data_IF_341891575577
#
_entry.id   IF_341891575577
#
_cell.length_a   1.000
_cell.length_b   1.000
_cell.length_c   1.000
_cell.angle_alpha   90.00
_cell.angle_beta   90.00
_cell.angle_gamma   90.00
#
_symmetry.space_group_name_H-M   'P 1'
#
loop_
_entity.id
_entity.type
_entity.pdbx_description
1 polymer ?
#
# COMPACT_ATOMS: atom_id res chain seq x y z
N UNK A 1 18.02 -11.02 8.48
CA UNK A 1 17.24 -9.55 8.01
C UNK A 1 16.20 -9.56 9.85
N UNK A 2 16.07 -8.55 10.29
CA UNK A 2 15.20 -7.95 11.04
C UNK A 2 13.77 -8.91 11.01
N UNK A 3 13.19 -8.84 12.01
CA UNK A 3 11.90 -9.50 11.64
C UNK A 3 11.40 -8.16 10.98
N UNK A 4 10.48 -8.14 9.82
CA UNK A 4 9.44 -6.97 9.38
C UNK A 4 8.26 -6.74 10.24
N UNK A 5 8.11 -5.84 11.14
CA UNK A 5 7.51 -5.69 11.74
C UNK A 5 5.93 -5.30 12.12
N UNK A 6 4.65 -5.85 12.56
CA UNK A 6 3.10 -5.96 12.08
C UNK A 6 2.80 -4.29 12.47
N UNK A 7 1.66 -4.20 11.93
CA UNK A 7 0.88 -3.00 11.80
C UNK A 7 0.99 -2.43 13.47
N UNK A 8 0.16 -3.26 14.35
CA UNK A 8 -0.06 -3.10 15.52
C UNK A 8 2.02 -2.41 16.55
N UNK A 9 2.86 -3.52 16.05
CA UNK A 9 3.83 -3.25 16.60
C UNK A 9 4.68 -2.00 16.33
N UNK A 10 4.08 -1.76 14.74
CA UNK A 10 4.73 -0.16 14.34
C UNK A 10 4.23 0.82 15.00
N UNK A 11 2.69 0.80 14.76
CA UNK A 11 2.00 1.59 15.85
C UNK A 11 2.63 2.31 17.15
N UNK A 12 2.39 1.37 17.73
CA UNK A 12 3.21 1.69 19.45
C UNK A 12 4.68 2.24 18.78
N UNK A 13 5.35 1.38 18.42
CA UNK A 13 6.83 1.85 18.29
C UNK A 13 7.14 3.72 18.09
N UNK A 14 6.21 3.88 16.60
CA UNK A 14 6.32 5.14 15.94
C UNK A 14 5.76 6.34 16.93
N UNK A 15 4.44 6.09 17.90
CA UNK A 15 3.63 6.97 18.14
C UNK A 15 3.21 8.19 17.60
N UNK A 16 2.60 8.17 16.30
CA UNK A 16 2.44 9.31 15.64
C UNK A 16 1.86 8.77 14.17
N UNK A 17 1.43 9.69 13.81
CA UNK A 17 0.80 9.50 12.31
C UNK A 17 1.51 8.57 11.24
N UNK A 18 1.96 7.25 10.68
CA UNK A 18 2.55 6.84 10.04
C UNK A 18 1.96 7.31 8.43
N UNK A 19 2.52 7.87 7.80
CA UNK A 19 2.67 8.10 6.22
C UNK A 19 2.77 6.29 4.88
N UNK A 20 1.56 6.36 4.22
CA UNK A 20 1.77 4.96 4.09
C UNK A 20 1.59 5.34 2.63
N UNK A 21 2.39 5.22 1.76
CA UNK A 21 2.47 5.63 0.05
C UNK A 21 2.03 3.91 -0.37
N UNK A 22 0.89 4.41 -1.16
CA UNK A 22 0.54 3.79 -2.36
C UNK A 22 1.15 3.20 -3.18
N UNK A 23 1.73 2.07 -3.60
CA UNK A 23 2.63 1.27 -4.51
C UNK A 23 2.05 0.37 -5.32
N UNK A 24 2.42 0.32 -6.36
CA UNK A 24 2.03 -1.05 -7.42
C UNK A 24 2.74 -2.26 -8.16
N UNK A 25 4.43 -2.04 -7.56
CA UNK A 25 5.27 -2.77 -7.83
C UNK A 25 5.96 -3.02 -7.55
N UNK A 26 7.07 -4.01 -7.38
CA UNK A 26 8.31 -4.34 -6.60
C UNK A 26 9.46 -3.21 -6.75
N UNK A 27 9.58 -2.13 -7.40
CA UNK A 27 10.07 -1.25 -7.60
C UNK A 27 9.31 -0.33 -6.65
N UNK A 28 8.38 0.49 -7.54
CA UNK A 28 7.83 1.59 -6.61
C UNK A 28 8.11 0.85 -4.60
N UNK A 29 7.78 -0.85 -4.38
CA UNK A 29 7.99 -0.37 -2.93
C UNK A 29 9.19 0.03 -2.44
N UNK A 30 10.69 -0.17 -3.08
CA UNK A 30 11.35 -0.43 -3.10
C UNK A 30 12.10 1.43 -2.76
N UNK A 31 11.47 1.74 -4.04
CA UNK A 31 11.71 3.33 -4.23
C UNK A 31 11.22 4.32 -2.40
N UNK A 32 10.16 3.74 -2.24
CA UNK A 32 9.97 3.89 -0.90
C UNK A 32 10.45 3.58 0.29
N UNK A 33 10.84 2.65 0.39
CA UNK A 33 11.90 2.14 1.53
C UNK A 33 13.04 2.80 1.05
N UNK A 34 13.51 2.95 0.24
CA UNK A 34 14.54 3.85 0.14
C UNK A 34 14.20 5.87 0.62
N UNK A 35 13.22 5.96 0.54
CA UNK A 35 12.69 7.50 0.61
C UNK A 35 12.37 7.54 2.57
N UNK A 36 12.22 6.41 3.00
CA UNK A 36 12.63 6.14 4.39
C UNK A 36 11.04 5.90 4.56
N UNK A 37 10.03 5.54 4.06
CA UNK A 37 8.70 5.14 4.67
C UNK A 37 8.75 3.94 5.69
N UNK A 38 8.00 3.86 6.53
CA UNK A 38 7.75 2.94 7.29
C UNK A 38 6.64 1.58 7.20
N UNK A 39 5.74 2.13 6.10
CA UNK A 39 4.77 0.75 5.77
C UNK A 39 4.58 1.37 4.21
N UNK A 40 3.90 0.19 3.62
CA UNK A 40 3.89 0.63 2.14
C UNK A 40 2.18 -0.24 2.29
N UNK A 41 1.37 0.39 1.45
CA UNK A 41 -0.16 0.23 0.46
C UNK A 41 -0.01 -0.31 -0.93
N UNK A 42 -0.15 -1.57 -1.17
CA UNK A 42 -0.59 -2.25 -2.35
C UNK A 42 -1.99 -1.44 -3.12
N UNK A 43 -1.87 -0.38 -3.89
CA UNK A 43 -3.09 0.06 -4.18
C UNK A 43 -3.92 -0.74 -5.10
N UNK A 44 -5.25 -1.09 -5.05
CA UNK A 44 -5.79 -1.94 -6.43
C UNK A 44 -6.21 -1.24 -7.39
N UNK A 45 -6.05 0.11 -7.50
CA UNK A 45 -6.43 1.04 -8.62
C UNK A 45 -5.00 1.14 -9.56
N UNK A 46 -3.72 1.45 -8.83
CA UNK A 46 -2.88 1.45 -9.31
C UNK A 46 -2.16 0.30 -10.03
N UNK A 47 -2.46 -0.65 -9.21
CA UNK A 47 -1.76 -2.14 -9.89
C UNK A 47 -3.23 -2.37 -11.30
N UNK A 48 -4.72 -2.20 -11.11
CA UNK A 48 -5.39 -1.87 -12.43
C UNK A 48 -4.95 -1.71 -13.74
N UNK A 49 -4.56 -0.13 -13.31
CA UNK A 49 -3.71 1.20 -14.21
C UNK A 49 -2.51 0.36 -14.95
N UNK A 50 -1.23 -0.55 -13.98
CA UNK A 50 -0.61 -1.38 -14.66
C UNK A 50 -0.90 -2.00 -15.65
N UNK A 51 -1.41 -2.90 -15.13
CA UNK A 51 -2.38 -4.13 -16.08
C UNK A 51 -3.14 -3.52 -17.26
N UNK A 52 -3.49 -1.97 -17.63
CA UNK A 52 -4.46 -1.91 -18.42
C UNK A 52 -5.71 -1.81 -18.17
N UNK A 53 -6.15 -1.98 -17.08
CA UNK A 53 -7.90 -2.35 -16.44
C UNK A 53 -8.39 -0.79 -16.48
N UNK A 54 -9.41 -0.63 -16.44
CA UNK A 54 -10.20 0.77 -16.73
C UNK A 54 -10.35 1.41 -15.60
N UNK A 55 -10.45 0.46 -14.39
CA UNK A 55 -10.65 0.27 -12.77
C UNK A 55 -10.26 -1.44 -12.43
N UNK A 56 -10.25 -0.92 -10.54
CA UNK A 56 -10.13 -2.12 -10.03
C UNK A 56 -11.06 -3.23 -10.32
N UNK A 57 -12.24 -3.08 -10.07
CA UNK A 57 -13.11 -3.52 -10.38
C UNK A 57 -12.85 -4.75 -11.45
N UNK A 58 -12.23 -4.54 -12.79
CA UNK A 58 -12.20 -5.28 -13.79
C UNK A 58 -10.57 -6.30 -13.40
N UNK A 59 -9.76 -6.10 -12.17
CA UNK A 59 -9.14 -6.70 -11.56
C UNK A 59 -9.38 -8.12 -11.16
N UNK A 60 -8.84 -9.15 -11.16
CA UNK A 60 -9.15 -10.11 -10.48
C UNK A 60 -7.93 -10.36 -9.48
N UNK A 61 -8.53 -11.08 -8.38
CA UNK A 61 -8.04 -10.78 -7.16
C UNK A 61 -6.34 -11.86 -7.27
N UNK A 62 -6.40 -12.68 -7.64
CA UNK A 62 -5.03 -13.82 -8.29
C UNK A 62 -4.45 -12.36 -9.10
N UNK A 63 -4.24 -11.72 -10.12
CA UNK A 63 -3.29 -10.78 -9.97
C UNK A 63 -2.65 -9.65 -9.29
N UNK A 64 -3.33 -9.22 -8.56
CA UNK A 64 -3.57 -8.41 -7.24
C UNK A 64 -2.50 -9.33 -6.38
N UNK A 65 -2.81 -10.52 -6.02
CA UNK A 65 -2.44 -11.41 -5.15
C UNK A 65 -0.11 -11.98 -5.64
N UNK A 66 -0.90 -12.22 -6.79
CA UNK A 66 0.70 -12.06 -8.00
C UNK A 66 1.63 -11.14 -7.69
N UNK A 67 1.33 -9.49 -7.45
CA UNK A 67 2.23 -8.76 -7.34
C UNK A 67 2.87 -8.90 -5.33
N UNK A 68 1.34 -8.42 -5.15
CA UNK A 68 1.42 -8.50 -3.35
C UNK A 68 2.66 -9.61 -2.97
N UNK A 69 2.65 -10.80 -2.99
CA UNK A 69 3.43 -12.04 -3.09
C UNK A 69 4.84 -11.80 -3.18
N UNK A 70 4.78 -11.20 -4.22
CA UNK A 70 6.63 -11.24 -4.95
C UNK A 70 6.89 -9.73 -3.81
N UNK A 71 5.79 -8.90 -3.84
CA UNK A 71 6.45 -7.44 -2.38
C UNK A 71 6.94 -8.21 -1.39
N UNK A 72 5.89 -8.88 -0.98
CA UNK A 72 5.99 -9.84 0.24
C UNK A 72 7.33 -10.20 0.84
N UNK A 73 8.02 -10.76 -0.61
CA UNK A 73 9.13 -11.77 -0.13
C UNK A 73 9.93 -11.32 -0.07
N UNK A 74 10.54 -9.70 -0.66
CA UNK A 74 11.38 -8.87 -0.29
C UNK A 74 11.59 -7.56 0.77
N UNK A 75 10.62 -7.12 0.29
CA UNK A 75 10.49 -5.85 1.08
C UNK A 75 10.63 -5.94 2.64
N UNK A 76 11.08 -5.24 3.68
CA UNK A 76 11.55 -4.82 4.85
C UNK A 76 10.40 -4.51 5.64
N UNK A 77 9.73 -3.49 4.75
CA UNK A 77 8.31 -2.77 5.50
C UNK A 77 7.27 -3.69 5.28
N UNK A 78 6.49 -3.54 6.15
CA UNK A 78 4.91 -4.21 6.66
C UNK A 78 4.10 -3.19 5.33
N UNK A 79 3.44 -4.23 4.75
CA UNK A 79 2.42 -4.29 3.70
C UNK A 79 1.23 -4.74 3.70
N UNK A 80 0.29 -4.04 3.27
CA UNK A 80 -1.04 -3.19 3.26
C UNK A 80 -1.53 -3.70 2.41
N UNK A 81 -2.63 -4.47 2.01
CA UNK A 81 -3.49 -4.66 0.82
C UNK A 81 -4.44 -3.97 0.61
N UNK A 82 -5.06 -2.99 -0.38
CA UNK A 82 -5.97 -2.65 -1.10
C UNK A 82 -7.03 -3.68 -1.66
N UNK A 83 -7.96 -4.70 -1.09
CA UNK A 83 -8.48 -5.33 -1.47
C UNK A 83 -9.88 -4.77 -2.02
N UNK A 84 -9.89 -4.12 -2.72
CA UNK A 84 -11.27 -3.87 -3.37
C UNK A 84 -11.37 -4.83 -4.96
N UNK A 85 -10.42 -5.68 -4.95
CA UNK A 85 -10.71 -6.73 -6.02
C UNK A 85 -11.78 -7.88 -5.23
N UNK A 86 -12.10 -7.66 -4.01
CA UNK A 86 -12.66 -8.82 -3.34
C UNK A 86 -14.43 -8.85 -3.57
N UNK A 87 -15.06 -9.36 -4.65
CA UNK A 87 -16.08 -9.65 -4.98
C UNK A 87 -16.98 -9.85 -3.49
N UNK A 88 -18.27 -9.53 -3.23
CA UNK A 88 -19.12 -9.45 -2.46
C UNK A 88 -20.03 -10.95 -1.63
N UNK A 89 -18.58 -11.75 -1.34
CA UNK A 89 -18.43 -13.27 -1.32
C UNK A 89 -17.56 -13.26 0.15
N UNK A 90 -18.53 -13.63 1.28
CA UNK A 90 -17.56 -13.96 2.73
C UNK A 90 -16.79 -15.00 2.48
N UNK A 91 -17.03 -15.87 1.56
CA UNK A 91 -16.24 -17.32 1.32
C UNK A 91 -15.27 -17.51 0.23
N UNK A 92 -14.63 -16.22 -0.61
CA UNK A 92 -14.13 -15.61 -1.68
C UNK A 92 -13.12 -14.72 -0.62
N UNK A 93 -13.78 -13.98 -0.08
CA UNK A 93 -12.82 -12.84 1.30
C UNK A 93 -12.01 -14.15 2.18
N UNK A 94 -12.68 -14.88 2.68
CA UNK A 94 -12.06 -15.83 3.30
C UNK A 94 -10.79 -16.50 2.73
N UNK A 95 -10.48 -17.22 2.09
CA UNK A 95 -9.80 -17.62 0.89
C UNK A 95 -8.69 -16.79 0.66
N UNK A 96 -9.66 -15.41 0.45
CA UNK A 96 -8.26 -14.31 -0.47
C UNK A 96 -7.48 -13.74 0.77
N UNK A 97 -8.28 -13.62 2.16
CA UNK A 97 -7.30 -13.25 3.10
C UNK A 97 -6.71 -14.07 3.44
N UNK A 98 -6.59 -15.49 3.75
CA UNK A 98 -5.62 -16.89 4.12
C UNK A 98 -4.41 -16.41 3.44
N UNK A 99 -4.82 -16.15 1.74
CA UNK A 99 -3.64 -16.45 1.07
C UNK A 99 -2.91 -15.23 1.29
N UNK A 100 -3.34 -13.77 1.06
CA UNK A 100 -2.14 -12.68 1.54
C UNK A 100 -2.07 -12.72 2.84
N UNK A 101 -2.41 -13.11 3.80
CA UNK A 101 -2.29 -13.11 4.80
C UNK A 101 -0.72 -14.17 5.59
N UNK A 102 -1.10 -15.23 4.81
CA UNK A 102 -0.07 -16.11 4.92
C UNK A 102 1.44 -15.81 3.82
N UNK A 103 1.07 -15.36 2.77
CA UNK A 103 2.04 -14.85 2.04
C UNK A 103 3.56 -13.62 2.74
N UNK A 104 2.64 -13.08 4.08
CA UNK A 104 3.21 -12.27 4.33
C UNK A 104 2.56 -10.86 4.19
N UNK A 105 1.85 -10.70 4.05
CA UNK A 105 0.91 -9.07 4.15
C UNK A 105 0.52 -9.14 5.82
N UNK A 106 0.69 -7.60 6.12
CA UNK A 106 0.28 -7.29 7.36
C UNK A 106 -0.29 -6.31 7.36
N UNK A 107 -1.47 -6.41 6.61
CA UNK A 107 -2.88 -5.78 6.43
C UNK A 107 -4.02 -5.78 5.32
N UNK A 108 -4.95 -5.76 5.71
CA UNK A 108 -6.10 -6.30 4.53
C UNK A 108 -7.36 -4.73 4.71
N UNK A 109 -7.11 -4.05 3.71
CA UNK A 109 -8.32 -3.05 3.77
C UNK A 109 -9.69 -3.98 2.66
N UNK A 110 -10.53 -4.55 3.32
CA UNK A 110 -11.79 -4.90 3.21
C UNK A 110 -12.81 -3.97 3.00
N UNK A 111 -12.97 -3.64 2.36
CA UNK A 111 -13.92 -2.59 1.65
C UNK A 111 -15.48 -2.88 1.37
N UNK A 112 -16.47 -2.41 1.76
CA UNK A 112 -17.96 -1.85 0.73
C UNK A 112 -18.18 -1.30 -0.21
N UNK A 113 -17.95 -2.29 -1.23
CA UNK A 113 -18.30 -1.82 -2.49
C UNK A 113 -19.91 -1.22 -2.72
N UNK A 114 -20.08 -0.59 -3.53
CA UNK A 114 -21.10 0.38 -4.19
C UNK A 114 -22.17 -0.52 -4.26
N UNK A 115 -22.94 -1.03 -3.46
CA UNK A 115 -23.86 -1.92 -3.30
C UNK A 115 -23.98 -3.61 -2.82
N UNK A 116 -23.29 -3.52 -1.69
CA UNK A 116 -23.01 -4.52 -1.10
C UNK A 116 -23.97 -4.09 0.11
N UNK A 117 -24.89 -5.03 0.79
CA UNK A 117 -25.61 -4.61 2.03
C UNK A 117 -24.61 -4.82 3.31
N UNK A 118 -25.23 -4.32 4.17
CA UNK A 118 -24.37 -4.02 5.24
C UNK A 118 -23.76 -5.52 6.61
N UNK A 119 -24.85 -6.46 6.20
CA UNK A 119 -24.80 -7.77 6.43
C UNK A 119 -23.64 -8.52 5.81
N UNK A 120 -23.55 -8.56 4.64
CA UNK A 120 -22.38 -8.86 3.73
C UNK A 120 -21.43 -8.05 3.93
N UNK A 121 -21.29 -7.19 3.95
CA UNK A 121 -20.39 -6.67 4.14
C UNK A 121 -19.28 -6.88 5.26
N UNK A 122 -20.52 -6.97 6.43
CA UNK A 122 -19.83 -7.37 7.74
C UNK A 122 -19.46 -8.94 8.11
N UNK A 123 -20.05 -9.92 7.48
CA UNK A 123 -19.77 -11.19 6.94
C UNK A 123 -18.07 -11.21 6.18
N UNK A 124 -17.90 -10.43 5.51
CA UNK A 124 -16.55 -10.11 4.60
C UNK A 124 -15.15 -10.04 5.73
N UNK A 125 -15.82 -8.63 6.39
CA UNK A 125 -14.94 -8.22 7.83
C UNK A 125 -14.62 -9.41 8.58
N UNK A 126 -15.52 -10.37 9.01
CA UNK A 126 -15.51 -11.43 10.07
C UNK A 126 -14.83 -12.71 9.24
N UNK A 127 -14.73 -12.78 8.17
CA UNK A 127 -14.47 -13.90 6.85
C UNK A 127 -12.55 -13.52 7.17
N UNK A 128 -12.61 -12.04 6.83
CA UNK A 128 -11.21 -11.69 6.56
C UNK A 128 -10.33 -12.04 7.91
N UNK A 129 -10.95 -11.16 9.31
CA UNK A 129 -10.55 -11.37 10.77
C UNK A 129 -10.40 -13.01 10.68
N UNK A 130 -11.24 -14.04 10.49
CA UNK A 130 -10.80 -15.41 11.14
C UNK A 130 -9.86 -15.81 10.27
N UNK A 131 -9.61 -15.35 8.90
CA UNK A 131 -8.60 -15.64 7.74
C UNK A 131 -7.37 -15.58 8.46
N UNK A 132 -6.72 -14.37 9.12
CA UNK A 132 -5.92 -14.14 9.65
C UNK A 132 -5.58 -14.16 11.16
N UNK A 133 -6.24 -15.09 11.68
CA UNK A 133 -6.31 -15.18 13.28
C UNK A 133 -5.00 -15.91 13.76
N UNK A 134 -3.83 -16.51 12.87
CA UNK A 134 -3.03 -17.18 13.42
C UNK A 134 -1.73 -16.70 12.43
N UNK A 135 -1.83 -15.39 12.01
CA UNK A 135 -0.82 -14.47 11.43
C UNK A 135 -0.81 -12.91 12.11
N UNK A 136 0.69 -12.40 11.37
CA UNK A 136 -0.03 -10.89 12.36
C UNK A 136 0.08 -9.70 11.14
N UNK A 137 -0.99 -10.46 10.32
CA UNK A 137 -1.94 -9.71 9.09
C UNK A 137 -3.47 -9.20 10.09
N UNK A 138 -3.27 -8.14 10.05
CA UNK A 138 -4.65 -7.07 10.67
C UNK A 138 -5.74 -6.62 9.71
N UNK A 139 -7.35 -6.77 9.85
CA UNK A 139 -7.79 -6.06 9.12
C UNK A 139 -8.19 -5.07 8.94
N UNK A 140 -8.21 -3.97 8.12
CA UNK A 140 -8.96 -2.76 8.00
C UNK A 140 -10.57 -2.67 7.72
N UNK A 141 -10.89 -2.58 7.93
CA UNK A 141 -12.53 -2.26 7.24
C UNK A 141 -12.61 -0.20 6.51
N UNK A 142 -13.18 -0.73 5.70
CA UNK A 142 -13.27 0.17 4.26
C UNK A 142 -14.55 1.03 4.24
N UNK A 143 -14.99 2.01 4.04
CA UNK A 143 -16.34 2.75 3.78
C UNK A 143 -16.06 3.14 2.46
N UNK A 144 -16.64 3.21 1.34
CA UNK A 144 -16.58 3.89 0.20
C UNK A 144 -18.00 4.98 0.05
N UNK A 145 -18.41 5.14 1.44
CA UNK A 145 -19.83 6.05 0.70
C UNK A 145 -19.22 7.34 1.78
N UNK A 146 -19.51 8.36 0.56
CA UNK A 146 -19.45 9.42 0.75
C UNK A 146 -20.35 10.21 1.61
N UNK A 147 -19.61 11.30 2.51
CA UNK A 147 -19.91 11.84 3.48
C UNK A 147 -20.40 13.55 2.83
N UNK A 148 -22.38 13.25 2.41
CA UNK A 148 -22.74 14.70 2.17
C UNK A 148 -23.64 15.08 3.33
N UNK A 149 -24.26 14.58 4.41
CA UNK A 149 -25.89 14.73 4.82
C UNK A 149 -25.09 13.44 6.28
N UNK A 150 -25.96 14.06 7.11
CA UNK A 150 -26.42 13.59 8.07
C UNK A 150 -26.73 12.25 8.06
N UNK A 151 -27.34 11.70 7.30
CA UNK A 151 -27.30 10.24 7.18
C UNK A 151 -26.47 9.47 6.70
N UNK A 152 -25.29 9.93 5.94
CA UNK A 152 -24.13 9.37 5.42
C UNK A 152 -23.36 9.56 6.64
N UNK A 153 -23.13 10.19 7.47
CA UNK A 153 -22.44 10.23 8.80
C UNK A 153 -22.66 9.11 9.78
N UNK A 154 -23.97 9.27 9.86
CA UNK A 154 -24.56 8.30 10.83
C UNK A 154 -24.64 6.64 10.37
N UNK A 155 -24.62 6.40 9.09
CA UNK A 155 -24.44 5.15 8.02
C UNK A 155 -22.76 5.06 8.57
N UNK A 156 -22.12 5.48 8.12
CA UNK A 156 -20.60 5.34 7.88
C UNK A 156 -20.22 5.29 9.32
N UNK A 157 -20.33 5.90 10.71
CA UNK A 157 -20.33 5.83 11.95
C UNK A 157 -20.90 4.53 12.41
N UNK A 158 -21.83 3.65 12.08
CA UNK A 158 -22.55 2.56 12.59
C UNK A 158 -22.19 1.69 11.79
N UNK A 159 -21.58 1.57 10.41
CA UNK A 159 -21.35 -0.03 9.91
C UNK A 159 -19.37 0.32 10.34
N UNK A 160 -18.85 1.33 10.33
CA UNK A 160 -17.25 0.75 10.99
C UNK A 160 -17.48 0.71 12.57
N UNK A 161 -18.45 0.88 13.02
CA UNK A 161 -18.54 0.50 14.96
C UNK A 161 -18.80 -0.58 14.58
N UNK A 162 -20.05 -1.64 13.70
CA UNK A 162 -19.83 -2.99 13.60
C UNK A 162 -18.90 -3.67 13.20
N UNK A 163 -18.43 -2.73 12.41
CA UNK A 163 -17.09 -3.67 11.70
C UNK A 163 -15.84 -3.60 12.82
N UNK A 164 -15.68 -2.74 13.86
CA UNK A 164 -14.59 -3.17 14.92
C UNK A 164 -15.15 -4.54 15.55
N UNK A 165 -16.96 -4.37 16.36
CA UNK A 165 -16.98 -5.33 16.74
C UNK A 165 -17.30 -6.71 16.03
N UNK A 166 -17.01 -7.16 15.16
CA UNK A 166 -16.66 -8.27 14.06
C UNK A 166 -15.19 -8.19 14.20
N UNK A 167 -14.41 -7.45 14.55
CA UNK A 167 -12.86 -7.90 14.79
C UNK A 167 -12.00 -7.19 14.12
N UNK A 168 -12.28 -6.21 13.40
CA UNK A 168 -11.22 -5.28 12.76
C UNK A 168 -10.54 -4.21 13.72
N UNK A 169 -9.39 -4.22 13.10
CA UNK A 169 -8.30 -3.34 14.45
C UNK A 169 -8.32 -2.46 13.92
N UNK A 170 -8.62 -2.00 12.30
CA UNK A 170 -8.50 -0.40 12.42
C UNK A 170 -9.70 -0.14 11.74
N UNK A 171 -10.52 0.96 10.98
CA UNK A 171 -11.08 1.54 10.33
C UNK A 171 -10.94 2.74 9.40
N UNK A 172 -11.64 2.70 8.02
CA UNK A 172 -11.04 3.69 7.13
C UNK A 172 -12.35 4.41 6.54
N UNK A 173 -12.69 5.50 6.85
CA UNK A 173 -13.53 6.31 5.77
C UNK A 173 -13.33 6.80 4.48
N UNK A 174 -13.09 6.10 3.06
CA UNK A 174 -13.13 7.10 2.17
C UNK A 174 -13.71 8.70 1.88
N UNK A 175 -14.96 8.59 2.05
CA UNK A 175 -15.69 9.92 2.31
C UNK A 175 -14.68 11.16 2.68
N UNK A 176 -13.84 11.37 3.46
CA UNK A 176 -13.15 11.94 4.23
C UNK A 176 -12.54 12.89 3.03
N UNK A 177 -12.42 14.44 3.37
CA UNK A 177 -11.91 15.55 2.45
C UNK A 177 -11.66 16.74 3.36
N UNK A 178 -12.00 16.29 4.56
CA UNK A 178 -11.48 18.10 5.20
C UNK A 178 -11.33 17.84 6.45
N UNK A 179 -10.51 18.84 7.24
CA UNK A 179 -10.35 18.53 9.14
C UNK A 179 -11.70 18.60 9.97
N UNK A 180 -12.93 18.84 9.42
CA UNK A 180 -14.11 18.87 10.20
C UNK A 180 -14.53 17.58 9.76
N UNK A 181 -15.12 16.92 8.86
CA UNK A 181 -15.61 15.57 8.20
C UNK A 181 -14.40 14.49 9.38
N UNK A 182 -12.95 14.61 8.97
CA UNK A 182 -12.32 14.07 10.35
C UNK A 182 -12.20 14.11 11.33
N UNK A 183 -12.46 15.18 12.30
CA UNK A 183 -12.91 15.24 13.81
C UNK A 183 -14.66 14.94 13.77
N UNK A 184 -15.45 14.65 13.33
CA UNK A 184 -16.80 14.25 13.06
C UNK A 184 -16.36 12.49 13.15
N UNK A 185 -16.03 11.85 12.08
CA UNK A 185 -15.91 9.96 11.98
C UNK A 185 -14.94 10.06 13.18
N UNK A 186 -13.93 10.96 14.04
CA UNK A 186 -12.58 10.46 14.54
C UNK A 186 -13.61 10.58 15.86
N UNK A 187 -13.98 11.42 16.09
CA UNK A 187 -15.11 11.36 17.67
C UNK A 187 -16.28 10.27 17.58
N UNK A 188 -16.30 9.91 16.93
CA UNK A 188 -18.06 9.27 16.64
C UNK A 188 -17.67 7.50 16.21
N UNK A 189 -16.42 7.18 15.68
CA UNK A 189 -16.11 5.98 15.22
C UNK A 189 -14.92 5.51 16.39
N UNK A 190 -15.27 4.48 16.78
CA UNK A 190 -14.46 4.08 17.76
C UNK A 190 -13.09 3.06 17.52
N UNK A 191 -11.72 3.19 18.23
CA UNK A 191 -10.33 2.35 17.57
C UNK A 191 -10.01 3.27 16.78
N UNK A 192 -8.67 2.77 16.14
CA UNK A 192 -7.93 3.34 15.52
C UNK A 192 -8.27 3.43 14.26
N UNK A 193 -7.81 4.36 13.35
CA UNK A 193 -8.78 4.86 11.98
C UNK A 193 -7.53 4.80 10.94
N UNK A 194 -7.57 4.66 9.70
CA UNK A 194 -6.59 5.06 8.59
C UNK A 194 -7.12 6.70 7.96
N UNK A 195 -6.69 7.40 7.84
CA UNK A 195 -7.28 8.98 6.97
C UNK A 195 -6.69 7.98 5.56
N UNK A 196 -7.81 8.41 4.50
CA UNK A 196 -7.62 8.37 3.41
C UNK A 196 -6.90 9.01 2.37
N UNK A 197 -6.86 9.22 1.09
CA UNK A 197 -5.82 10.03 0.70
C UNK A 197 -5.52 11.48 1.29
N UNK A 198 -4.52 11.86 1.89
CA UNK A 198 -4.50 13.58 1.91
C UNK A 198 -4.38 14.12 0.92
N UNK A 199 -5.08 15.42 0.54
CA UNK A 199 -4.73 16.28 -0.46
C UNK A 199 -4.26 17.48 -0.46
N UNK A 200 -3.65 18.42 -0.85
CA UNK A 200 -3.67 19.85 -0.58
C UNK A 200 -4.18 20.58 -0.99
N UNK A 201 -5.60 21.52 -0.02
CA UNK A 201 -6.31 23.01 -0.49
C UNK A 201 -5.72 24.02 -0.14
N UNK A 202 -5.36 24.75 -1.18
CA UNK A 202 -4.97 26.29 -1.12
C UNK A 202 -3.55 26.23 -0.52
N UNK A 203 -2.82 25.39 -0.77
CA UNK A 203 -1.22 25.48 -0.44
C UNK A 203 -1.28 24.85 1.12
N UNK A 204 -2.26 24.37 1.48
CA UNK A 204 -2.01 23.51 2.86
C UNK A 204 -2.52 22.29 2.99
N UNK A 205 -1.98 21.16 3.48
CA UNK A 205 -2.70 19.87 3.86
C UNK A 205 -4.28 20.03 4.34
N UNK A 206 -4.97 19.24 4.23
CA UNK A 206 -6.40 18.80 4.13
C UNK A 206 -6.53 19.07 5.41
N UNK A 207 -5.28 17.81 6.11
CA UNK A 207 -5.72 17.59 7.92
C UNK A 207 -4.37 17.62 8.19
N UNK A 208 -3.82 17.96 9.80
CA UNK A 208 -2.96 17.87 10.21
C UNK A 208 -2.58 17.10 11.37
N UNK A 209 -1.57 15.98 11.05
CA UNK A 209 -1.08 14.94 11.79
C UNK A 209 -1.40 14.94 12.92
N UNK A 210 -0.84 15.89 14.05
CA UNK A 210 -0.61 16.04 15.00
C UNK A 210 -2.33 15.71 15.53
N UNK A 211 -3.22 16.56 14.82
CA UNK A 211 -4.47 17.12 15.22
C UNK A 211 -4.94 15.85 15.25
N UNK A 212 -5.60 14.78 13.92
CA UNK A 212 -5.74 13.86 13.55
C UNK A 212 -5.57 12.66 14.42
N UNK A 213 -4.00 12.72 14.75
CA UNK A 213 -3.44 11.59 15.74
C UNK A 213 -4.24 11.44 16.62
N UNK A 214 -4.56 12.94 17.41
CA UNK A 214 -5.37 13.05 18.55
C UNK A 214 -7.01 12.29 18.76
N UNK A 215 -7.24 11.88 17.16
CA UNK A 215 -8.87 11.55 17.14
C UNK A 215 -8.73 9.79 16.57
N UNK A 216 -7.83 9.20 16.90
CA UNK A 216 -7.17 7.81 16.65
C UNK A 216 -6.67 7.52 14.81
N UNK A 217 -6.41 8.18 14.49
CA UNK A 217 -5.95 8.46 12.96
C UNK A 217 -4.49 8.05 13.57
N UNK A 218 -4.30 6.91 12.79
CA UNK A 218 -2.80 6.12 13.08
C UNK A 218 -1.65 5.99 11.87
N UNK A 219 -2.79 6.05 10.82
CA UNK A 219 -2.26 6.37 9.72
C UNK A 219 -3.00 6.60 8.47
N UNK A 220 -1.98 7.80 7.38
CA UNK A 220 -2.85 8.17 6.46
C UNK A 220 -1.77 7.90 5.12
N UNK A 221 -2.68 7.41 4.08
CA UNK A 221 -2.42 7.18 2.59
C UNK A 221 -1.93 8.18 1.67
N UNK A 222 -1.39 7.87 1.09
CA UNK A 222 -0.41 8.76 -0.01
C UNK A 222 -0.62 8.18 -1.40
N UNK A 223 -1.38 8.60 -2.23
CA UNK A 223 -1.70 8.09 -3.51
C UNK A 223 -0.95 9.47 -4.69
N UNK A 224 0.61 8.74 -4.93
CA UNK A 224 1.69 10.11 -5.86
C UNK A 224 2.67 8.72 -7.01
N UNK A 225 2.84 7.52 -6.60
CA UNK A 225 4.11 7.05 -6.77
C UNK A 225 3.99 6.60 -8.52
N UNK A 226 2.85 6.13 -8.56
CA UNK A 226 2.79 5.73 -10.12
C UNK A 226 2.51 7.64 -11.37
N UNK A 227 1.84 8.25 -10.20
CA UNK A 227 1.96 9.64 -11.40
C UNK A 227 3.59 9.89 -11.32
N UNK A 228 4.07 10.38 -10.42
CA UNK A 228 5.48 10.53 -10.61
C UNK A 228 6.35 9.81 -11.52
N UNK A 229 6.38 8.35 -11.24
CA UNK A 229 6.99 7.48 -12.21
C UNK A 229 6.99 7.63 -13.54
N UNK A 230 5.42 7.79 -14.12
CA UNK A 230 4.78 8.24 -15.51
C UNK A 230 5.19 9.34 -15.94
N UNK A 231 5.41 10.70 -14.98
CA UNK A 231 5.28 11.80 -15.54
C UNK A 231 6.60 11.95 -15.88
N UNK A 232 7.98 11.33 -14.76
CA UNK A 232 9.39 11.15 -14.91
C UNK A 232 9.80 10.26 -16.51
N UNK A 233 8.44 9.15 -16.71
CA UNK A 233 9.30 8.65 -17.93
C UNK A 233 8.54 9.19 -19.24
N UNK A 234 7.47 9.73 -19.06
CA UNK A 234 7.26 11.06 -20.29
C UNK A 234 8.15 12.20 -20.76
N UNK A 235 8.66 13.04 -19.53
CA UNK A 235 9.24 13.73 -19.07
C UNK A 235 11.32 13.59 -19.96
N UNK A 236 11.57 12.33 -19.56
CA UNK A 236 12.99 11.72 -19.99
C UNK A 236 12.81 11.51 -20.97
N UNK A 237 11.85 10.44 -21.62
CA UNK A 237 11.12 9.66 -23.22
C UNK A 237 11.32 10.72 -24.16
N UNK A 238 10.60 12.54 -23.78
CA UNK A 238 11.12 13.42 -24.54
C UNK A 238 12.13 13.81 -24.95
N UNK A 239 13.25 14.00 -24.01
CA UNK A 239 14.28 14.84 -23.85
C UNK A 239 15.36 14.12 -24.31
N UNK A 240 15.35 12.13 -24.15
CA UNK A 240 16.18 11.36 -24.83
C UNK A 240 15.63 11.26 -26.26
N UNK A 241 14.21 11.23 -26.78
CA UNK A 241 14.10 11.30 -28.32
C UNK A 241 14.72 12.48 -29.24
N UNK A 242 14.38 13.43 -28.63
CA UNK A 242 14.82 14.92 -29.32
C UNK A 242 16.57 14.89 -28.99
N UNK A 243 17.36 13.89 -28.00
CA UNK A 243 18.54 13.88 -28.12
C UNK A 243 18.98 12.35 -29.25
N UNK A 244 18.18 11.58 -29.74
CA UNK A 244 18.53 10.01 -29.99
C UNK A 244 18.95 8.91 -29.63
N UNK A 245 19.16 9.60 -28.16
CA UNK A 245 19.68 8.79 -27.26
C UNK A 245 19.12 8.56 -25.78
N UNK A 246 19.95 8.12 -24.76
CA UNK A 246 19.14 7.81 -23.13
C UNK A 246 20.06 8.44 -22.58
N UNK A 247 20.99 9.36 -22.89
CA UNK A 247 22.14 10.35 -22.02
C UNK A 247 21.26 11.57 -21.32
N UNK A 248 20.25 11.56 -21.67
CA UNK A 248 19.54 12.46 -20.86
C UNK A 248 19.19 11.90 -19.58
N UNK A 249 18.20 10.70 -19.65
CA UNK A 249 18.15 9.79 -18.16
C UNK A 249 19.10 9.32 -17.50
N UNK A 250 20.13 8.92 -18.19
CA UNK A 250 21.21 8.55 -17.67
C UNK A 250 22.46 9.32 -16.76
N UNK A 251 22.57 10.66 -17.52
CA UNK A 251 23.03 11.97 -16.43
C UNK A 251 22.30 12.34 -15.32
N UNK A 252 21.20 12.69 -16.03
CA UNK A 252 20.10 13.77 -14.83
C UNK A 252 19.49 13.06 -13.96
N UNK A 253 19.10 11.28 -13.63
CA UNK A 253 18.68 11.02 -13.04
C UNK A 253 19.99 9.72 -12.13
N UNK A 254 20.33 10.27 -11.36
CA UNK A 254 21.09 9.43 -10.88
C UNK A 254 20.25 9.14 -9.61
N UNK A 255 19.92 7.44 -9.65
CA UNK A 255 19.75 6.65 -8.22
C UNK A 255 21.10 5.86 -8.14
N UNK A 256 21.11 6.40 -6.77
CA UNK A 256 22.70 5.82 -6.27
C UNK A 256 23.74 6.28 -6.99
N UNK A 257 25.15 6.40 -6.36
CA UNK A 257 26.36 6.49 -7.36
C UNK A 257 27.02 5.76 -8.22
N UNK A 258 26.08 4.41 -8.51
CA UNK A 258 26.38 3.39 -9.22
C UNK A 258 25.95 3.41 -10.82
N UNK A 259 25.96 4.20 -11.72
CA UNK A 259 25.57 3.95 -12.85
C UNK A 259 25.51 2.56 -13.47
N UNK A 260 24.70 2.07 -13.60
CA UNK A 260 24.74 0.82 -14.13
C UNK A 260 24.14 1.33 -15.55
N UNK A 261 24.14 1.67 -16.45
CA UNK A 261 23.47 2.39 -17.64
C UNK A 261 22.16 2.85 -16.93
N UNK A 262 21.15 1.78 -17.11
CA UNK A 262 19.80 2.41 -16.97
C UNK A 262 19.22 1.04 -16.24
N UNK A 263 19.99 0.90 -15.68
CA UNK A 263 19.61 -0.50 -14.59
C UNK A 263 19.17 0.27 -13.01
N UNK A 264 17.95 -0.98 -12.40
CA UNK A 264 17.89 -0.34 -11.25
C UNK A 264 18.18 -1.26 -10.37
N UNK A 265 19.26 -2.41 -10.85
CA UNK A 265 19.94 -3.26 -9.88
C UNK A 265 20.32 -2.93 -8.13
N UNK A 266 21.27 -1.74 -8.73
CA UNK A 266 21.67 -1.30 -7.09
C UNK A 266 20.32 -0.92 -6.31
N UNK A 267 19.70 -0.26 -6.19
CA UNK A 267 18.39 -0.10 -5.56
C UNK A 267 17.76 -1.63 -4.88
N UNK A 268 17.79 -3.08 -5.51
CA UNK A 268 17.74 -3.98 -5.03
C UNK A 268 18.75 -4.78 -3.97
N UNK A 269 19.96 -4.53 -3.80
CA UNK A 269 21.41 -4.78 -3.28
C UNK A 269 21.40 -6.09 -3.99
N UNK A 270 21.53 -6.18 -5.12
CA UNK A 270 21.65 -7.48 -6.00
C UNK A 270 22.96 -7.82 -5.58
N UNK A 271 23.89 -7.17 -5.36
CA UNK A 271 25.54 -8.10 -4.96
C UNK A 271 25.01 -9.06 -3.41
N UNK A 272 24.61 -8.05 -2.60
CA UNK A 272 24.49 -8.54 -1.29
C UNK A 272 23.68 -9.68 -1.01
N UNK A 273 22.75 -9.92 -2.35
CA UNK A 273 22.23 -10.77 -2.40
C UNK A 273 22.77 -12.16 -2.72
N UNK A 274 23.24 -12.28 -3.89
CA UNK A 274 24.26 -12.77 -4.70
C UNK A 274 25.37 -13.14 -3.40
N UNK A 275 25.84 -13.11 -2.60
CA UNK A 275 27.24 -12.78 -1.85
C UNK A 275 26.14 -13.87 -1.03
N UNK A 276 25.17 -13.52 -0.47
CA UNK A 276 23.99 -14.67 0.27
C UNK A 276 24.19 -16.28 -0.35
N UNK A 277 23.64 -15.96 -1.20
CA UNK A 277 23.48 -16.95 -2.04
C UNK A 277 24.61 -18.05 -2.31
N UNK A 278 25.81 -17.49 -3.02
CA UNK A 278 27.33 -18.17 -2.88
C UNK A 278 27.46 -19.28 -1.55
N UNK A 279 26.93 -18.03 -0.25
CA UNK A 279 27.62 -18.82 0.75
C UNK A 279 27.00 -19.85 1.11
N UNK A 280 25.18 -20.12 0.71
CA UNK A 280 24.24 -21.04 1.28
C UNK A 280 24.54 -22.21 0.27
N UNK A 281 24.68 -21.65 -1.09
CA UNK A 281 24.65 -22.73 -2.25
C UNK A 281 26.42 -23.66 -2.28
N UNK A 282 27.37 -22.37 -2.07
CA UNK A 282 28.27 -22.72 -3.47
C UNK A 282 28.60 -22.84 -4.26
N UNK A 283 27.72 -21.63 -5.00
CA UNK A 283 27.37 -21.82 -6.60
C UNK A 283 27.99 -20.77 -6.76
N UNK A 284 29.24 -20.22 -7.19
CA UNK A 284 29.92 -19.33 -7.61
C UNK A 284 28.62 -18.57 -8.84
N UNK A 285 28.05 -17.84 -8.85
CA UNK A 285 27.05 -17.61 -10.18
C UNK A 285 28.22 -15.86 -10.53
N UNK A 286 28.57 -16.18 -11.27
CA UNK A 286 29.50 -15.12 -12.08
C UNK A 286 28.39 -14.47 -12.89
N UNK A 287 27.63 -13.47 -12.41
CA UNK A 287 26.73 -12.83 -12.98
C UNK A 287 27.84 -11.52 -13.52
N UNK A 288 28.38 -11.42 -14.56
CA UNK A 288 29.01 -10.69 -15.06
C UNK A 288 27.50 -9.90 -15.65
N UNK A 289 27.54 -8.38 -14.46
CA UNK A 289 26.53 -7.38 -14.98
C UNK A 289 27.17 -6.92 -16.20
N UNK A 290 26.58 -6.95 -17.41
CA UNK A 290 26.88 -6.18 -18.80
C UNK A 290 27.16 -4.95 -18.15
N UNK A 291 28.47 -4.17 -18.26
CA UNK A 291 29.29 -3.24 -17.93
C UNK A 291 29.98 -2.94 -16.85
N UNK A 292 30.30 -4.21 -16.22
CA UNK A 292 31.14 -3.89 -14.57
C UNK A 292 32.21 -4.77 -14.90
N UNK A 293 33.43 -4.05 -15.43
CA UNK A 293 34.76 -4.32 -15.53
C UNK A 293 35.08 -3.90 -14.12
N UNK A 294 35.63 -4.48 -13.20
CA UNK A 294 36.28 -4.60 -12.02
C UNK A 294 37.51 -4.49 -12.30
N UNK A 295 38.13 -3.18 -11.97
CA UNK A 295 39.42 -3.27 -12.00
C UNK A 295 40.06 -3.59 -10.82
#
# INVERSE_FOLDING_TARGET
MSAVLSIPELIEKEKYCIHIPCIYDCSSARACELAGYKAILLSGGEVGEIFGALSEDEMDSSELFFIAEKIASFSTLPLVIDCGCFKADPSATYRWSYKFAHAGCMGLLVEDEDNIDRGTFLKMVKASVLACKDTKCVVIARTNRRLRNSDDFDYVVDILNAAINEGAFMTMACGLNSAQKAEIIGKRVQGLKMYPDQTIHEGRPEVVDEEIYKLGYVMISYHYTLKVAMAAIVEYGKKNLAAGNNKPATEEVRLYNGSYGCSAMPMFDYQGKFDKQEAYTGIHRIAKIPGQEFD
#
